data_IF_608042279668
#
_entry.id   IF_608042279668
#
_cell.length_a   1.000
_cell.length_b   1.000
_cell.length_c   1.000
_cell.angle_alpha   90.00
_cell.angle_beta   90.00
_cell.angle_gamma   90.00
#
_symmetry.space_group_name_H-M   'P 1'
#
loop_
_entity.id
_entity.type
_entity.pdbx_description
1 polymer ?
#
# COMPACT_ATOMS: atom_id res chain seq x y z
N UNK A 1 30.30 -14.66 13.31
CA UNK A 1 29.64 -13.34 13.81
C UNK A 1 28.28 -12.59 12.98
N UNK A 2 28.32 -12.94 11.59
CA UNK A 2 27.13 -12.28 10.91
C UNK A 2 25.69 -12.86 11.31
N UNK A 3 25.88 -14.24 11.65
CA UNK A 3 24.02 -14.54 11.56
C UNK A 3 23.85 -14.29 13.57
N UNK A 4 24.39 -13.72 14.24
CA UNK A 4 24.17 -13.05 15.70
C UNK A 4 23.95 -11.72 14.96
N UNK A 5 24.53 -11.18 14.17
CA UNK A 5 23.92 -9.58 14.60
C UNK A 5 22.40 -9.83 13.33
N UNK A 6 22.54 -10.41 12.45
CA UNK A 6 20.86 -10.51 11.93
C UNK A 6 19.96 -10.95 12.08
N UNK A 7 20.07 -11.75 13.69
CA UNK A 7 18.74 -12.72 15.01
C UNK A 7 18.74 -11.04 15.59
N UNK A 8 19.62 -10.61 16.16
CA UNK A 8 19.46 -9.60 16.97
C UNK A 8 18.73 -8.33 16.53
N UNK A 9 19.22 -8.12 15.36
CA UNK A 9 19.05 -6.80 14.13
C UNK A 9 17.46 -7.16 14.05
N UNK A 10 17.15 -8.44 13.61
CA UNK A 10 15.56 -8.70 13.23
C UNK A 10 14.35 -8.85 14.33
N UNK A 11 15.55 -9.56 15.79
CA UNK A 11 14.67 -9.28 17.27
C UNK A 11 14.21 -7.66 17.28
N UNK A 12 15.01 -6.89 17.53
CA UNK A 12 15.14 -5.25 17.90
C UNK A 12 13.98 -4.66 16.61
N UNK A 13 13.99 -4.83 15.48
CA UNK A 13 12.58 -4.56 14.56
C UNK A 13 11.70 -4.74 14.77
N UNK A 14 12.04 -6.11 15.42
CA UNK A 14 10.49 -6.79 16.08
C UNK A 14 9.74 -5.97 16.85
N UNK A 15 10.38 -5.55 18.05
CA UNK A 15 10.09 -5.59 19.25
C UNK A 15 9.68 -3.80 18.87
N UNK A 16 9.93 -2.98 18.30
CA UNK A 16 10.42 -1.82 17.66
C UNK A 16 8.62 -1.30 17.22
N UNK A 17 7.89 -2.42 16.19
CA UNK A 17 7.19 -2.33 15.61
C UNK A 17 6.11 -1.72 16.29
N UNK A 18 4.98 -0.88 15.18
CA UNK A 18 4.19 -0.19 15.98
C UNK A 18 3.14 -1.30 15.38
N UNK A 19 1.89 -2.27 16.59
CA UNK A 19 1.46 -2.89 16.26
C UNK A 19 -0.18 -2.80 17.03
N UNK A 20 -1.40 -3.17 15.70
CA UNK A 20 -2.18 -2.72 16.51
C UNK A 20 -3.42 -3.60 15.60
N UNK A 21 -4.54 -3.84 16.81
CA UNK A 21 -5.37 -5.10 15.99
C UNK A 21 -6.71 -4.73 14.79
N UNK A 22 -5.62 -4.98 13.76
CA UNK A 22 -5.87 -4.55 12.73
C UNK A 22 -7.18 -5.94 12.20
N UNK A 23 -6.69 -6.89 12.46
CA UNK A 23 -7.44 -8.15 12.24
C UNK A 23 -7.82 -9.11 13.04
N UNK A 24 -9.41 -8.70 12.93
CA UNK A 24 -9.87 -8.86 14.42
C UNK A 24 -10.48 -10.11 13.76
N UNK A 25 -11.53 -10.91 14.73
CA UNK A 25 -12.28 -12.31 14.38
C UNK A 25 -13.51 -11.82 14.68
N UNK A 26 -14.38 -11.97 13.28
CA UNK A 26 -15.74 -11.96 13.14
C UNK A 26 -16.55 -13.24 12.81
N UNK A 27 -17.81 -13.25 12.92
CA UNK A 27 -18.73 -14.10 12.66
C UNK A 27 -18.25 -14.21 11.23
N UNK A 28 -18.64 -15.77 10.34
CA UNK A 28 -18.37 -15.86 8.43
C UNK A 28 -17.31 -15.26 8.43
N UNK A 29 -15.93 -14.94 8.87
CA UNK A 29 -14.72 -14.54 8.44
C UNK A 29 -14.17 -15.80 7.71
N UNK A 30 -13.39 -15.15 5.88
CA UNK A 30 -13.15 -16.31 5.60
C UNK A 30 -12.20 -16.88 6.06
N UNK A 31 -12.28 -18.15 5.85
CA UNK A 31 -11.35 -19.23 5.76
C UNK A 31 -10.30 -19.07 5.25
N UNK A 32 -8.87 -19.69 5.91
CA UNK A 32 -8.02 -19.22 5.40
C UNK A 32 -7.30 -20.21 4.42
N UNK A 33 -6.70 -19.22 3.04
CA UNK A 33 -6.69 -19.95 2.01
C UNK A 33 -5.02 -20.67 2.04
N UNK A 34 -4.57 -21.31 0.94
CA UNK A 34 -3.15 -21.06 0.71
C UNK A 34 -2.34 -20.16 0.16
N UNK A 35 -0.97 -19.85 0.70
CA UNK A 35 -0.49 -18.57 0.56
C UNK A 35 -0.13 -18.00 2.01
N UNK A 36 -0.18 -16.38 1.77
CA UNK A 36 0.04 -15.63 2.64
C UNK A 36 -0.57 -14.04 1.98
N UNK A 37 -1.83 -13.77 2.44
CA UNK A 37 -2.55 -12.35 1.42
C UNK A 37 -2.76 -11.37 3.18
N UNK A 38 -1.65 -10.31 2.32
CA UNK A 38 -1.70 -8.80 3.06
C UNK A 38 -2.38 -7.76 2.39
N UNK A 39 -3.11 -6.79 3.45
CA UNK A 39 -3.01 -5.55 3.05
C UNK A 39 -2.28 -4.60 3.09
N UNK A 40 -2.04 -3.71 2.30
CA UNK A 40 -1.33 -2.45 2.32
C UNK A 40 -2.02 -1.69 2.39
N UNK A 41 -2.12 -0.49 3.20
CA UNK A 41 -2.60 0.75 3.48
C UNK A 41 -1.95 1.81 3.17
N UNK A 42 -1.91 3.00 2.37
CA UNK A 42 -1.42 4.46 2.37
C UNK A 42 -2.30 5.21 3.12
N UNK A 43 -2.49 5.71 4.15
CA UNK A 43 -3.23 6.53 4.75
C UNK A 43 -2.89 8.12 4.95
N UNK A 44 -3.82 9.13 4.74
CA UNK A 44 -3.12 10.16 5.07
C UNK A 44 -3.21 10.72 6.55
N UNK A 45 -3.42 9.94 7.37
CA UNK A 45 -3.02 10.10 8.98
C UNK A 45 -1.69 11.04 9.51
N UNK A 46 -2.16 12.11 9.97
CA UNK A 46 -1.73 12.84 10.63
C UNK A 46 -1.26 13.13 11.99
N UNK A 47 -1.87 12.12 12.62
CA UNK A 47 -1.55 11.93 13.81
C UNK A 47 -0.09 11.66 14.60
N UNK A 48 0.49 11.73 13.80
CA UNK A 48 2.17 11.36 14.58
C UNK A 48 3.22 12.70 14.00
N UNK A 49 2.08 13.36 13.32
CA UNK A 49 3.22 14.73 12.31
C UNK A 49 2.81 15.99 13.21
N UNK A 50 3.70 16.79 13.77
CA UNK A 50 3.78 18.28 14.50
C UNK A 50 3.11 19.04 13.17
N UNK A 51 2.82 20.53 13.56
CA UNK A 51 2.51 21.47 12.56
C UNK A 51 2.97 21.65 11.77
N UNK A 52 4.69 21.62 12.32
CA UNK A 52 6.06 21.83 11.52
C UNK A 52 6.20 21.27 9.99
N UNK A 53 5.69 19.65 10.46
CA UNK A 53 6.41 18.60 9.65
C UNK A 53 4.92 18.26 8.88
N UNK A 54 3.80 19.29 9.15
CA UNK A 54 2.30 18.97 8.10
C UNK A 54 2.70 20.13 7.25
N UNK A 55 3.38 21.41 7.67
CA UNK A 55 3.34 22.17 6.59
C UNK A 55 4.35 21.80 5.90
N UNK A 56 5.77 21.53 6.30
CA UNK A 56 6.82 20.99 5.27
C UNK A 56 6.28 20.31 4.23
N UNK A 57 5.49 18.82 4.68
CA UNK A 57 4.88 18.07 3.96
C UNK A 57 3.94 18.42 3.20
N UNK A 58 3.54 20.13 3.36
CA UNK A 58 2.22 20.17 2.38
C UNK A 58 1.19 19.47 2.64
N UNK A 59 0.65 18.86 3.58
CA UNK A 59 -0.42 17.85 4.14
C UNK A 59 -1.87 18.59 4.45
N UNK A 60 -1.69 20.14 4.33
CA UNK A 60 -2.77 20.64 4.79
C UNK A 60 -2.92 20.72 6.43
N UNK A 61 -4.13 20.96 7.45
CA UNK A 61 -4.54 20.96 8.36
C UNK A 61 -4.90 19.62 8.29
N UNK A 62 -5.27 19.35 10.01
CA UNK A 62 -6.14 17.94 10.18
C UNK A 62 -7.02 18.13 9.54
N UNK A 63 -7.76 17.05 8.97
CA UNK A 63 -8.65 16.65 8.32
C UNK A 63 -9.64 15.57 9.08
N UNK A 64 -9.64 14.81 10.43
CA UNK A 64 -10.59 14.28 11.11
C UNK A 64 -9.59 13.31 11.07
N UNK A 65 -10.02 12.16 11.14
CA UNK A 65 -9.31 10.35 11.34
C UNK A 65 -8.73 9.94 10.40
N UNK A 66 -8.52 10.66 9.36
CA UNK A 66 -7.78 10.23 8.04
C UNK A 66 -8.89 9.29 7.46
N UNK A 67 -7.84 9.00 5.90
CA UNK A 67 -8.59 8.26 4.81
C UNK A 67 -7.72 7.61 3.98
N UNK A 68 -7.67 6.22 3.59
CA UNK A 68 -6.75 5.79 2.98
C UNK A 68 -7.32 6.01 1.14
N UNK A 69 -5.74 6.45 1.07
CA UNK A 69 -5.80 6.85 -0.79
C UNK A 69 -5.55 6.04 -1.61
N UNK A 70 -4.32 4.70 -0.89
CA UNK A 70 -3.77 3.96 -1.32
C UNK A 70 -4.33 2.29 -0.80
N UNK A 71 -5.21 1.27 -1.54
CA UNK A 71 -4.66 0.36 -1.02
C UNK A 71 -4.64 -1.16 -2.28
N UNK A 72 -3.39 -1.94 -1.50
CA UNK A 72 -2.93 -2.47 -2.53
C UNK A 72 -3.45 -4.39 -1.57
N UNK A 73 -3.66 -5.21 -2.05
CA UNK A 73 -3.64 -6.48 -1.94
C UNK A 73 -3.44 -7.16 -2.35
N UNK A 74 -1.98 -8.13 -0.89
CA UNK A 74 -0.94 -8.65 -1.84
C UNK A 74 -0.84 -10.09 -1.28
N UNK A 75 -0.62 -10.95 -2.66
CA UNK A 75 -0.91 -12.40 -2.26
C UNK A 75 0.43 -13.03 -2.74
N UNK A 76 1.02 -13.51 -1.33
CA UNK A 76 2.06 -14.11 -1.54
C UNK A 76 1.99 -15.77 -1.80
N UNK A 77 2.54 -16.59 -3.08
CA UNK A 77 2.04 -17.95 -2.63
C UNK A 77 2.41 -18.67 -1.98
N UNK A 78 1.93 -19.73 -1.74
CA UNK A 78 2.63 -20.55 -1.04
C UNK A 78 4.08 -21.42 -0.87
N UNK A 79 4.35 -22.06 -0.35
CA UNK A 79 5.61 -22.74 -0.61
C UNK A 79 5.69 -23.79 -1.42
N UNK A 80 6.74 -24.17 -2.59
CA UNK A 80 6.39 -24.78 -3.53
C UNK A 80 5.76 -24.25 -4.50
N UNK A 81 4.87 -23.28 -4.59
CA UNK A 81 3.75 -22.66 -5.76
C UNK A 81 4.76 -22.28 -6.52
N UNK A 82 4.97 -22.22 -8.23
CA UNK A 82 5.36 -21.57 -9.27
C UNK A 82 4.33 -20.53 -9.24
N UNK A 83 3.41 -19.78 -8.77
CA UNK A 83 2.57 -18.87 -9.20
C UNK A 83 3.50 -17.32 -8.58
N UNK A 84 3.79 -16.48 -9.34
CA UNK A 84 4.44 -15.36 -8.91
C UNK A 84 3.37 -14.66 -7.71
N UNK A 85 4.23 -13.57 -7.32
CA UNK A 85 3.40 -12.92 -6.04
C UNK A 85 2.25 -12.18 -7.14
N UNK A 86 1.19 -11.41 -6.60
CA UNK A 86 0.44 -10.64 -6.72
C UNK A 86 0.14 -9.34 -6.21
N UNK A 87 -0.22 -8.47 -6.33
CA UNK A 87 -0.12 -7.23 -6.04
C UNK A 87 -1.38 -6.70 -6.63
N UNK A 88 -2.78 -6.49 -6.28
CA UNK A 88 -3.49 -6.30 -6.20
C UNK A 88 -4.67 -4.51 -6.09
N UNK A 89 -4.47 -3.85 -7.12
CA UNK A 89 -4.62 -1.89 -6.51
C UNK A 89 -6.05 -2.17 -6.32
N UNK A 90 -7.10 -1.73 -5.41
CA UNK A 90 -8.32 -1.38 -4.99
C UNK A 90 -8.13 0.16 -5.21
N UNK A 91 -9.23 0.35 -6.43
CA UNK A 91 -9.57 1.67 -5.95
C UNK A 91 -10.30 2.60 -5.05
N UNK A 92 -9.91 3.32 -4.02
CA UNK A 92 -10.54 3.79 -2.89
C UNK A 92 -12.12 4.15 -2.76
N UNK A 93 -12.31 4.49 -4.07
CA UNK A 93 -13.76 4.62 -4.58
C UNK A 93 -14.40 3.35 -4.91
N UNK A 94 -14.03 2.38 -4.52
CA UNK A 94 -14.97 0.92 -5.23
C UNK A 94 -16.40 1.48 -4.01
N UNK A 95 -17.52 0.91 -4.52
CA UNK A 95 -18.77 0.73 -3.85
C UNK A 95 -19.23 -0.39 -3.67
N UNK A 96 -18.79 -0.74 -1.95
CA UNK A 96 -18.67 -1.84 -1.66
C UNK A 96 -19.81 -1.82 -0.42
N UNK A 97 -20.10 -3.00 0.34
CA UNK A 97 -20.92 -2.94 1.52
C UNK A 97 -19.93 -2.71 2.72
N UNK A 98 -20.02 -1.80 3.61
CA UNK A 98 -19.34 -1.71 5.11
C UNK A 98 -19.98 -2.37 5.73
N UNK A 99 -19.36 -3.30 7.21
CA UNK A 99 -20.07 -4.00 7.39
C UNK A 99 -20.85 -3.12 8.83
N UNK A 100 -22.20 -2.72 8.56
CA UNK A 100 -22.96 -2.29 9.73
C UNK A 100 -23.24 -0.43 9.20
N UNK A 101 -22.79 -0.68 8.16
CA UNK A 101 -22.79 1.26 7.90
C UNK A 101 -23.55 0.96 6.27
N UNK A 102 -23.89 -0.39 5.61
CA UNK A 102 -24.37 -0.27 3.98
C UNK A 102 -23.06 0.07 3.30
N UNK A 103 -23.84 0.46 2.01
CA UNK A 103 -22.60 0.07 0.70
C UNK A 103 -22.21 1.78 0.57
N UNK A 104 -20.90 2.05 0.66
CA UNK A 104 -20.36 3.21 0.37
C UNK A 104 -18.95 2.79 -0.27
N UNK A 105 -18.48 3.80 -0.86
CA UNK A 105 -16.88 4.00 -0.79
C UNK A 105 -15.87 3.50 -0.13
N UNK A 106 -14.98 2.42 -0.41
CA UNK A 106 -13.84 1.54 0.33
C UNK A 106 -13.37 1.98 1.63
N UNK A 107 -12.81 3.39 1.45
CA UNK A 107 -12.01 4.05 2.04
C UNK A 107 -12.94 5.00 3.44
N UNK A 108 -14.09 4.87 3.01
CA UNK A 108 -15.46 5.81 3.91
C UNK A 108 -15.07 4.39 5.34
N UNK A 109 -14.80 2.72 4.79
CA UNK A 109 -14.21 2.13 5.87
C UNK A 109 -13.62 2.54 6.95
N UNK A 110 -12.57 2.69 6.42
CA UNK A 110 -11.34 3.35 7.63
C UNK A 110 -11.69 4.56 8.53
N UNK A 111 -12.30 5.57 7.95
CA UNK A 111 -12.63 6.70 8.97
C UNK A 111 -13.46 6.37 9.92
N UNK A 112 -14.60 4.98 9.48
CA UNK A 112 -15.71 4.92 10.07
C UNK A 112 -15.65 3.49 10.97
N UNK A 113 -14.42 3.24 10.80
CA UNK A 113 -14.21 1.77 11.36
C UNK A 113 -12.36 1.62 11.99
N UNK A 114 -11.79 2.74 10.91
CA UNK A 114 -10.09 2.38 11.43
C UNK A 114 -9.88 1.13 10.32
N UNK A 115 -8.84 1.08 10.66
CA UNK A 115 -7.72 -0.58 9.97
C UNK A 115 -8.79 -2.02 10.34
N UNK A 116 -9.41 -2.09 11.00
CA UNK A 116 -10.06 -3.34 11.81
C UNK A 116 -11.57 -3.41 10.52
N UNK A 117 -12.73 -2.27 10.43
CA UNK A 117 -13.31 -2.17 9.45
C UNK A 117 -13.08 -2.45 7.85
N UNK A 118 -11.82 -1.76 7.91
CA UNK A 118 -11.24 -1.55 6.32
C UNK A 118 -11.26 -3.20 6.04
N UNK A 119 -10.03 -3.55 7.14
CA UNK A 119 -9.76 -5.06 6.58
C UNK A 119 -10.84 -5.98 6.66
N UNK A 120 -11.47 -5.94 7.39
CA UNK A 120 -13.37 -6.39 7.18
C UNK A 120 -14.15 -6.45 5.87
N UNK A 121 -14.22 -5.06 5.52
CA UNK A 121 -14.29 -4.81 4.09
C UNK A 121 -14.16 -5.17 3.02
N UNK A 122 -12.20 -5.44 3.10
CA UNK A 122 -11.56 -5.93 2.28
C UNK A 122 -12.06 -7.59 2.13
N UNK A 123 -11.87 -8.57 2.99
CA UNK A 123 -12.22 -9.50 3.51
C UNK A 123 -13.21 -10.07 3.17
N UNK A 124 -14.79 -9.25 2.97
CA UNK A 124 -15.92 -10.14 2.76
C UNK A 124 -16.44 -9.32 1.23
N UNK A 125 -16.02 -8.87 0.30
CA UNK A 125 -15.68 -8.00 -0.80
C UNK A 125 -14.65 -8.93 -1.62
N UNK A 126 -13.67 -9.62 -1.02
CA UNK A 126 -12.57 -10.50 -1.76
C UNK A 126 -12.61 -12.11 -2.02
N UNK A 127 -13.61 -12.41 -0.59
CA UNK A 127 -13.23 -13.59 -0.20
C UNK A 127 -12.46 -14.52 0.50
N UNK A 128 -11.58 -13.30 0.43
CA UNK A 128 -9.86 -13.65 1.04
C UNK A 128 -9.88 -13.44 2.16
N UNK A 129 -9.33 -14.20 3.14
CA UNK A 129 -9.12 -13.81 4.29
C UNK A 129 -7.37 -13.56 4.42
N UNK A 130 -7.25 -12.03 5.17
CA UNK A 130 -5.93 -11.46 5.56
C UNK A 130 -5.34 -12.18 6.55
N UNK A 131 -4.07 -12.18 6.25
CA UNK A 131 -2.96 -13.02 7.28
C UNK A 131 -2.18 -11.58 8.06
N UNK A 132 -1.81 -10.71 7.14
CA UNK A 132 -1.48 -9.20 7.59
C UNK A 132 -1.46 -8.22 7.02
N UNK A 133 -1.46 -7.00 8.10
CA UNK A 133 -1.85 -5.99 7.83
C UNK A 133 -0.77 -4.84 8.24
N UNK A 134 -0.62 -3.83 7.01
CA UNK A 134 0.41 -2.94 7.29
C UNK A 134 0.26 -1.77 6.63
N UNK A 135 0.31 -0.72 7.54
CA UNK A 135 0.20 0.69 7.27
C UNK A 135 1.25 1.77 7.07
N UNK A 136 1.18 2.71 5.90
CA UNK A 136 2.14 3.80 5.78
C UNK A 136 1.25 5.64 5.98
N UNK A 137 1.82 6.00 7.00
CA UNK A 137 1.16 7.27 7.03
C UNK A 137 1.95 7.90 6.16
N UNK A 138 1.48 9.46 5.68
CA UNK A 138 2.54 10.43 5.59
C UNK A 138 4.03 11.25 5.59
N UNK A 139 3.88 11.08 7.28
CA UNK A 139 5.27 11.06 7.79
C UNK A 139 6.32 9.85 7.66
N UNK A 140 5.80 8.83 7.55
CA UNK A 140 6.98 7.57 7.47
C UNK A 140 6.99 7.14 6.70
N UNK A 141 6.24 8.16 5.40
CA UNK A 141 6.31 7.63 4.20
C UNK A 141 7.72 8.46 3.46
N UNK A 142 8.21 9.98 4.09
CA UNK A 142 8.93 10.43 3.46
C UNK A 142 10.12 10.37 4.28
N UNK A 143 9.76 10.05 5.52
CA UNK A 143 10.85 9.42 6.40
C UNK A 143 11.75 8.52 6.13
N UNK A 144 10.60 7.42 5.62
CA UNK A 144 11.54 5.84 4.83
C UNK A 144 12.34 6.10 3.47
N UNK A 145 11.67 7.23 2.69
CA UNK A 145 12.39 8.06 1.17
C UNK A 145 14.15 8.21 1.72
N UNK A 146 13.39 9.08 2.81
CA UNK A 146 14.91 9.98 3.08
C UNK A 146 15.94 9.02 3.70
N UNK A 147 15.55 8.20 4.37
CA UNK A 147 16.61 7.27 5.26
C UNK A 147 17.24 6.05 3.91
N UNK A 148 16.64 5.95 2.67
CA UNK A 148 16.87 5.28 1.18
C UNK A 148 17.97 5.93 0.58
N UNK A 149 18.17 7.24 1.06
CA UNK A 149 18.69 8.29 0.63
C UNK A 149 18.09 8.73 -0.57
N UNK A 150 16.52 9.41 -1.01
CA UNK A 150 15.90 9.51 -1.75
C UNK A 150 15.29 8.32 -2.45
N UNK A 151 14.76 8.71 -4.02
CA UNK A 151 13.93 7.67 -5.25
C UNK A 151 14.45 8.37 -6.27
N UNK A 152 13.89 7.09 -7.35
CA UNK A 152 14.60 7.81 -9.01
C UNK A 152 13.32 7.75 -9.43
N UNK A 153 12.55 8.53 -9.98
CA UNK A 153 11.18 8.52 -10.20
C UNK A 153 11.38 9.23 -11.88
N UNK A 154 10.72 8.76 -12.48
CA UNK A 154 10.41 9.74 -13.90
C UNK A 154 9.15 9.55 -14.83
N UNK A 155 8.28 11.18 -14.09
CA UNK A 155 7.95 11.53 -14.38
C UNK A 155 7.38 12.17 -16.62
N UNK A 156 6.29 11.42 -16.96
CA UNK A 156 6.38 11.81 -18.36
C UNK A 156 6.10 12.84 -19.12
N UNK A 157 5.66 13.67 -18.28
CA UNK A 157 5.10 15.09 -18.17
C UNK A 157 6.02 15.81 -16.93
N UNK A 158 5.81 16.88 -16.99
CA UNK A 158 5.74 18.03 -15.75
C UNK A 158 4.72 18.25 -14.84
N UNK A 159 4.78 18.03 -13.93
CA UNK A 159 3.86 18.13 -12.63
C UNK A 159 4.11 19.07 -11.95
N UNK A 160 3.04 20.12 -11.81
CA UNK A 160 3.18 21.56 -11.11
C UNK A 160 2.06 21.27 -10.24
N UNK A 161 1.84 20.95 -8.60
CA UNK A 161 1.15 20.51 -7.80
C UNK A 161 1.46 21.53 -6.54
N UNK A 162 1.08 22.55 -6.54
CA UNK A 162 1.02 23.53 -5.52
C UNK A 162 0.59 22.76 -4.06
N UNK A 163 -0.85 22.12 -4.19
CA UNK A 163 -1.25 21.35 -3.50
C UNK A 163 -0.42 20.29 -2.61
N UNK A 164 -0.08 19.48 -3.77
CA UNK A 164 0.59 18.33 -3.42
C UNK A 164 2.27 19.13 -2.92
N UNK A 165 2.63 20.39 -2.94
CA UNK A 165 3.72 21.19 -2.61
C UNK A 165 5.07 20.68 -3.70
N UNK A 166 4.94 20.34 -5.10
CA UNK A 166 5.26 20.01 -6.05
C UNK A 166 5.86 21.02 -7.36
N UNK A 167 6.74 20.95 -7.69
CA UNK A 167 6.88 21.27 -9.55
C UNK A 167 8.21 20.61 -9.56
N UNK A 168 7.74 19.76 -10.61
CA UNK A 168 8.64 18.58 -11.03
C UNK A 168 8.59 18.21 -12.70
N UNK A 169 9.99 18.33 -13.06
CA UNK A 169 10.55 18.51 -14.70
C UNK A 169 9.92 17.07 -15.23
N UNK A 170 9.39 17.13 -16.14
CA UNK A 170 9.70 15.65 -17.04
C UNK A 170 11.20 15.33 -17.37
N UNK A 171 11.19 13.65 -16.70
CA UNK A 171 12.09 13.23 -16.89
C UNK A 171 12.40 12.45 -15.82
N UNK A 172 13.64 11.83 -15.40
CA UNK A 172 14.24 10.82 -14.47
C UNK A 172 15.00 11.61 -13.10
N UNK A 173 14.59 11.86 -12.14
CA UNK A 173 15.18 12.73 -11.34
C UNK A 173 15.05 12.23 -9.81
N UNK A 174 16.18 12.50 -8.93
CA UNK A 174 16.55 11.86 -7.69
C UNK A 174 15.12 12.57 -6.75
N UNK A 175 14.23 11.97 -6.49
CA UNK A 175 12.95 12.77 -4.87
C UNK A 175 13.79 12.62 -3.81
N UNK A 176 13.24 13.44 -2.86
CA UNK A 176 13.58 13.32 -1.28
C UNK A 176 11.93 12.90 -1.25
N UNK A 177 11.93 12.65 0.42
CA UNK A 177 10.47 12.21 0.91
C UNK A 177 9.91 12.87 0.85
N UNK A 178 9.80 14.38 1.12
CA UNK A 178 8.49 15.16 0.23
C UNK A 178 8.25 15.49 -1.00
N UNK A 179 9.44 15.34 -1.84
CA UNK A 179 9.34 15.55 -3.67
C UNK A 179 8.13 14.20 -3.78
N UNK A 180 8.87 12.63 -3.18
CA UNK A 180 7.89 11.87 -3.34
C UNK A 180 6.59 11.75 -3.53
N UNK A 181 6.26 11.84 -2.11
CA UNK A 181 5.01 12.26 -1.06
C UNK A 181 4.17 13.12 -2.19
N UNK A 182 4.73 14.38 -2.73
CA UNK A 182 3.72 15.13 -3.58
C UNK A 182 3.76 14.25 -5.12
N UNK A 183 4.54 13.67 -5.11
CA UNK A 183 4.40 12.75 -6.49
C UNK A 183 3.09 11.71 -6.18
N UNK A 184 3.51 10.83 -5.54
CA UNK A 184 2.08 10.29 -5.17
C UNK A 184 0.88 10.30 -4.22
N UNK A 185 1.20 11.68 -4.51
CA UNK A 185 -0.31 12.97 -3.58
C UNK A 185 -1.03 13.75 -5.03
N UNK A 186 -0.34 13.63 -6.53
CA UNK A 186 -0.71 14.94 -7.27
C UNK A 186 -1.55 14.30 -7.87
N UNK A 187 -2.68 15.31 -8.20
CA UNK A 187 -3.60 15.15 -9.37
C UNK A 187 -3.88 16.50 -10.43
N UNK A 188 -2.93 16.84 -10.21
CA UNK A 188 -2.68 17.70 -11.33
C UNK A 188 -1.64 17.60 -12.41
N UNK A 189 -3.12 15.88 -13.49
CA UNK A 189 -1.92 15.47 -14.69
C UNK A 189 -3.76 15.44 -15.16
N UNK A 190 -2.99 15.21 -16.13
CA UNK A 190 -4.68 15.09 -17.66
C UNK A 190 -5.64 14.26 -17.23
N UNK A 191 -5.40 12.81 -16.45
CA UNK A 191 -6.46 11.99 -16.19
C UNK A 191 -6.28 11.56 -14.24
N UNK A 192 -5.70 12.61 -14.07
CA UNK A 192 -6.01 12.70 -12.24
C UNK A 192 -6.11 11.78 -11.55
N UNK A 193 -6.81 10.50 -10.92
CA UNK A 193 -7.13 9.86 -10.35
C UNK A 193 -6.21 7.83 -10.81
N UNK A 194 -6.51 8.16 -12.44
CA UNK A 194 -5.72 7.38 -13.34
C UNK A 194 -4.64 7.30 -13.05
N UNK A 195 -3.60 8.60 -13.60
CA UNK A 195 -2.40 8.98 -12.99
C UNK A 195 -1.96 8.92 -12.17
N UNK A 196 -2.88 9.36 -11.06
CA UNK A 196 -1.95 8.95 -9.63
C UNK A 196 -2.11 7.31 -9.23
N UNK A 197 -2.64 6.53 -9.49
CA UNK A 197 -2.68 4.91 -9.91
C UNK A 197 -1.25 4.55 -10.07
N UNK A 198 -1.08 5.28 -11.22
CA UNK A 198 0.24 4.74 -12.28
C UNK A 198 1.49 5.32 -11.42
N UNK A 199 1.36 6.59 -10.84
CA UNK A 199 2.47 6.74 -9.56
C UNK A 199 2.50 6.40 -8.58
N UNK A 200 1.64 5.74 -8.06
CA UNK A 200 1.87 5.16 -6.88
C UNK A 200 2.59 3.65 -6.59
N UNK A 201 1.87 2.99 -7.91
CA UNK A 201 2.56 2.24 -8.79
C UNK A 201 4.56 2.11 -9.20
N UNK A 202 4.92 3.18 -9.69
CA UNK A 202 5.71 3.31 -10.23
C UNK A 202 6.86 3.95 -8.78
N UNK A 203 6.07 4.60 -7.91
CA UNK A 203 7.13 4.95 -6.83
C UNK A 203 7.44 3.42 -5.85
N UNK A 204 6.31 2.68 -6.03
CA UNK A 204 6.55 1.59 -5.30
C UNK A 204 7.92 0.64 -5.84
N UNK A 205 7.52 0.09 -6.99
CA UNK A 205 8.84 -0.33 -7.81
C UNK A 205 9.95 0.46 -7.87
N UNK A 206 9.51 1.98 -7.48
CA UNK A 206 11.19 2.56 -7.49
C UNK A 206 11.84 2.44 -6.08
N UNK A 207 10.96 2.52 -4.81
CA UNK A 207 11.63 2.68 -3.40
C UNK A 207 12.02 0.60 -3.01
N UNK A 208 11.40 -0.20 -4.02
CA UNK A 208 11.69 -1.40 -3.61
C UNK A 208 13.43 -1.71 -4.22
N UNK A 209 13.21 -1.10 -6.31
CA UNK A 209 14.53 -1.01 -6.29
C UNK A 209 15.54 -0.18 -5.47
N UNK A 210 14.96 0.72 -5.23
CA UNK A 210 16.52 1.62 -4.01
C UNK A 210 17.02 0.94 -2.41
N UNK A 211 15.71 0.24 -2.31
CA UNK A 211 16.06 -0.64 -1.11
C UNK A 211 16.90 -1.88 -1.20
N UNK A 212 16.88 -2.11 -2.39
CA UNK A 212 17.97 -3.28 -2.93
C UNK A 212 19.08 -2.88 -3.71
N UNK A 213 19.24 -1.87 -3.70
CA UNK A 213 20.52 -1.14 -4.52
C UNK A 213 21.45 -1.23 -3.89
N UNK A 214 22.67 -1.60 -4.65
CA UNK A 214 23.94 -1.80 -3.87
C UNK A 214 24.53 -0.40 -2.76
N UNK A 215 23.50 0.95 -3.76
CA UNK A 215 24.33 2.18 -3.14
C UNK A 215 23.55 2.34 -1.65
N UNK A 216 22.41 1.71 -1.13
CA UNK A 216 21.82 1.35 0.38
C UNK A 216 22.42 0.11 0.93
N UNK A 217 23.09 -0.86 0.52
CA UNK A 217 24.22 -1.42 1.21
C UNK A 217 25.22 -1.38 1.05
N UNK A 218 25.97 -0.56 0.31
CA UNK A 218 27.43 -0.12 0.94
C UNK A 218 27.43 0.75 1.62
N UNK A 219 26.12 1.79 1.99
CA UNK A 219 26.91 2.40 2.94
C UNK A 219 26.18 2.35 4.20
N UNK A 220 27.36 1.88 5.48
CA UNK A 220 27.22 1.96 6.62
C UNK A 220 25.81 3.07 7.56
N UNK A 221 25.86 4.07 7.40
CA UNK A 221 25.04 4.73 7.98
C UNK A 221 23.44 4.21 7.12
N UNK A 222 23.05 4.23 6.43
CA UNK A 222 21.78 3.06 6.14
C UNK A 222 21.33 1.90 6.81
N UNK A 223 22.14 1.07 6.87
CA UNK A 223 21.96 -0.25 8.10
C UNK A 223 21.49 0.12 9.26
N UNK A 224 21.77 0.93 9.73
CA UNK A 224 21.03 1.64 11.17
C UNK A 224 19.56 2.77 10.86
N UNK A 225 19.66 3.40 9.62
CA UNK A 225 18.73 4.93 9.38
C UNK A 225 17.67 3.88 9.02
N UNK A 226 17.78 2.98 7.70
CA UNK A 226 16.90 2.80 7.29
C UNK A 226 15.53 1.45 7.56
N UNK A 227 16.08 0.68 8.59
CA UNK A 227 15.37 -0.03 9.04
C UNK A 227 14.57 0.56 10.64
N UNK A 228 15.28 1.85 11.05
CA UNK A 228 14.64 2.66 12.14
C UNK A 228 13.82 3.56 11.12
N UNK A 229 13.86 3.87 10.05
CA UNK A 229 13.13 4.74 9.34
C UNK A 229 11.51 3.14 9.39
N UNK A 230 11.94 2.53 8.58
CA UNK A 230 10.67 1.56 8.27
C UNK A 230 9.84 1.24 9.82
N UNK A 231 10.72 0.79 10.84
CA UNK A 231 10.18 0.55 12.18
C UNK A 231 9.55 1.92 12.73
N UNK A 232 9.44 3.35 12.07
CA UNK A 232 8.80 4.26 12.53
C UNK A 232 8.09 4.22 11.58
N UNK A 233 8.15 3.86 10.09
CA UNK A 233 7.00 4.50 9.19
C UNK A 233 5.52 3.65 9.10
N UNK A 234 5.85 2.21 9.66
CA UNK A 234 5.15 1.01 9.65
C UNK A 234 4.18 0.98 11.49
N UNK A 235 3.00 0.87 10.43
CA UNK A 235 1.78 -0.12 11.36
C UNK A 235 1.44 -1.30 11.10
N UNK A 236 1.79 -1.97 11.85
CA UNK A 236 1.36 -3.60 11.16
C UNK A 236 0.40 -4.03 12.37
N UNK A 237 -0.17 -5.39 11.71
CA UNK A 237 -1.03 -6.10 12.77
C UNK A 237 -0.39 -6.25 13.77
N UNK A 238 -1.34 -7.76 15.25
CA UNK A 238 -0.55 -7.63 16.36
C UNK A 238 0.28 -9.14 15.86
N UNK A 239 0.49 -9.66 15.06
CA UNK A 239 0.60 -11.14 14.43
C UNK A 239 2.26 -10.88 13.31
N UNK A 240 2.28 -10.03 12.77
CA UNK A 240 2.98 -9.33 11.59
C UNK A 240 4.52 -9.26 12.20
N UNK A 241 5.69 -9.94 11.89
CA UNK A 241 6.85 -10.06 11.88
C UNK A 241 8.03 -9.28 11.24
N UNK A 242 8.61 -8.84 11.94
CA UNK A 242 10.17 -8.59 10.78
C UNK A 242 10.35 -9.21 9.60
N UNK A 243 10.22 -10.21 10.26
CA UNK A 243 10.58 -12.03 9.01
C UNK A 243 9.54 -11.52 8.22
N UNK A 244 8.00 -11.45 7.77
CA UNK A 244 7.29 -10.99 7.22
C UNK A 244 7.28 -10.18 6.46
N UNK A 245 7.57 -8.91 6.53
CA UNK A 245 7.62 -7.78 6.33
C UNK A 245 9.25 -7.78 5.22
N UNK A 246 9.96 -8.63 5.66
CA UNK A 246 11.28 -8.89 4.76
C UNK A 246 10.82 -9.92 3.76
N UNK A 247 10.10 -10.73 3.86
CA UNK A 247 9.20 -11.98 2.91
C UNK A 247 8.54 -10.98 1.82
N UNK A 248 7.38 -10.20 2.21
CA UNK A 248 6.54 -9.28 2.06
C UNK A 248 7.62 -8.64 0.82
N UNK A 249 8.54 -7.59 1.10
CA UNK A 249 9.55 -6.71 0.23
C UNK A 249 10.61 -7.80 -0.62
N UNK A 250 10.53 -9.21 -0.36
CA UNK A 250 11.34 -9.67 -1.11
C UNK A 250 10.62 -10.00 -2.36
N UNK A 251 9.44 -10.65 -1.84
CA UNK A 251 8.34 -11.00 -3.08
C UNK A 251 7.55 -9.99 -3.93
N UNK A 252 7.71 -8.84 -3.51
CA UNK A 252 7.06 -7.89 -4.31
C UNK A 252 8.00 -7.43 -5.36
N UNK A 253 9.23 -8.07 -5.35
CA UNK A 253 10.05 -7.56 -6.57
C UNK A 253 9.82 -8.03 -8.17
N UNK A 254 9.18 -8.91 -8.13
CA UNK A 254 8.64 -9.79 -9.46
C UNK A 254 7.34 -10.14 -9.63
N UNK A 255 6.33 -9.27 -8.38
CA UNK A 255 5.20 -9.24 -8.34
C UNK A 255 4.40 -9.14 -9.76
N UNK A 256 3.37 -9.90 -10.59
CA UNK A 256 2.54 -9.38 -10.89
C UNK A 256 1.51 -7.96 -10.64
N UNK A 257 1.11 -7.11 -11.48
CA UNK A 257 1.01 -5.89 -10.73
C UNK A 257 -0.77 -5.90 -11.47
N UNK A 258 -2.03 -5.95 -11.20
CA UNK A 258 -3.13 -5.81 -11.63
C UNK A 258 -4.19 -4.51 -11.12
N UNK A 259 -5.24 -4.16 -11.35
CA UNK A 259 -6.17 -3.83 -10.63
C UNK A 259 -7.43 -4.43 -10.41
N UNK A 260 -8.23 -4.31 -9.40
CA UNK A 260 -9.52 -5.25 -9.32
C UNK A 260 -10.46 -4.92 -10.54
N UNK A 261 -10.72 -6.25 -11.34
CA UNK A 261 -11.66 -5.38 -12.63
C UNK A 261 -12.57 -4.60 -12.01
N UNK A 262 -12.83 -3.41 -13.61
CA UNK A 262 -13.43 -2.27 -12.95
C UNK A 262 -14.78 -2.90 -14.31
N UNK A 263 -16.13 -3.13 -13.63
CA UNK A 263 -17.02 -2.83 -14.37
C UNK A 263 -17.81 -2.01 -14.99
N UNK A 264 -17.90 -0.54 -13.96
CA UNK A 264 -19.14 0.22 -14.25
C UNK A 264 -18.20 1.52 -13.25
N UNK A 265 -17.94 2.43 -13.68
CA UNK A 265 -17.97 4.26 -13.05
C UNK A 265 -18.99 4.69 -13.27
N UNK A 266 -19.77 5.10 -12.08
CA UNK A 266 -21.20 5.96 -12.15
C UNK A 266 -21.29 6.51 -10.72
N UNK A 267 -22.06 7.47 -10.49
CA UNK A 267 -22.61 8.47 -9.55
C UNK A 267 -23.60 7.72 -8.32
N UNK A 268 -23.18 7.68 -7.60
CA UNK A 268 -24.36 7.39 -6.08
C UNK A 268 -24.25 8.77 -5.19
N UNK A 269 -24.99 8.59 -3.69
CA UNK A 269 -25.24 9.31 -2.85
C UNK A 269 -23.84 10.05 -2.26
N UNK A 270 -22.64 9.26 -2.52
CA UNK A 270 -21.69 9.26 -2.08
C UNK A 270 -20.56 9.80 -2.85
N UNK A 271 -21.03 10.36 -4.31
CA UNK A 271 -20.40 10.78 -5.08
C UNK A 271 -20.01 9.95 -6.99
N UNK A 272 -18.72 10.12 -7.24
CA UNK A 272 -18.52 9.40 -8.13
C UNK A 272 -18.05 7.86 -7.30
N UNK A 273 -18.28 7.09 -8.14
CA UNK A 273 -17.63 5.61 -6.77
C UNK A 273 -17.65 4.42 -8.63
N UNK A 274 -16.58 3.61 -8.23
CA UNK A 274 -16.41 2.49 -9.27
C UNK A 274 -16.85 1.16 -8.73
N UNK A 275 -18.03 0.79 -9.28
CA UNK A 275 -18.60 -0.59 -9.34
C UNK A 275 -17.27 -1.38 -10.16
N UNK A 276 -17.22 -2.44 -9.28
CA UNK A 276 -16.23 -3.86 -9.85
C UNK A 276 -17.16 -4.66 -10.71
N UNK A 277 -16.65 -5.70 -11.94
CA UNK A 277 -17.02 -6.75 -12.69
C UNK A 277 -16.90 -7.56 -11.96
N UNK A 278 -18.32 -7.73 -11.16
CA UNK A 278 -18.79 -9.03 -10.34
C UNK A 278 -17.28 -10.44 -10.61
N UNK A 279 -17.90 -11.13 -12.25
CA UNK A 279 -17.53 -11.74 -12.50
C UNK A 279 -15.85 -11.70 -12.26
N UNK A 280 -15.58 -11.14 -13.71
CA UNK A 280 -13.82 -10.89 -13.35
C UNK A 280 -13.29 -10.77 -12.16
N UNK A 281 -13.84 -9.75 -11.29
CA UNK A 281 -13.61 -9.66 -9.71
C UNK A 281 -13.35 -11.23 -8.67
N UNK A 282 -14.71 -11.87 -9.05
CA UNK A 282 -14.24 -13.27 -7.93
C UNK A 282 -13.61 -14.19 -9.06
N UNK A 283 -13.59 -14.34 -9.98
CA UNK A 283 -12.30 -15.08 -10.92
C UNK A 283 -10.93 -14.98 -10.44
N UNK A 284 -10.82 -13.33 -10.46
CA UNK A 284 -9.57 -12.99 -9.84
C UNK A 284 -9.36 -13.68 -8.31
N UNK A 285 -9.94 -13.05 -7.55
CA UNK A 285 -10.25 -13.60 -5.74
C UNK A 285 -10.08 -15.01 -5.79
N UNK A 286 -10.55 -15.60 -6.47
CA UNK A 286 -10.25 -16.96 -6.79
C UNK A 286 -9.48 -17.67 -6.85
N UNK A 287 -8.87 -17.50 -8.01
CA UNK A 287 -7.87 -17.73 -8.52
C UNK A 287 -6.09 -17.22 -7.17
N UNK A 288 -6.37 -16.34 -6.58
CA UNK A 288 -5.43 -15.83 -5.84
C UNK A 288 -5.98 -17.18 -4.49
N UNK A 289 -6.89 -17.26 -4.14
CA UNK A 289 -7.68 -17.89 -2.84
C UNK A 289 -7.13 -19.51 -3.03
N UNK A 290 -7.22 -19.74 -4.20
CA UNK A 290 -6.48 -21.21 -4.74
C UNK A 290 -4.99 -21.47 -5.19
N UNK A 291 -4.50 -20.39 -4.67
CA UNK A 291 -2.66 -20.12 -5.25
C UNK A 291 -2.29 -20.24 -6.66
N UNK A 292 -3.51 -19.92 -7.52
CA UNK A 292 -3.12 -20.59 -8.87
C UNK A 292 -3.35 -18.99 -10.25
N UNK A 293 -2.54 -19.29 -11.36
CA UNK A 293 -2.55 -18.46 -11.84
C UNK A 293 -3.85 -17.41 -12.20
N UNK A 294 -3.46 -15.63 -12.20
CA UNK A 294 -4.78 -15.29 -12.47
C UNK A 294 -5.10 -15.43 -13.89
N UNK A 295 -6.40 -15.67 -14.12
CA UNK A 295 -6.88 -15.94 -15.36
C UNK A 295 -6.54 -15.12 -16.62
N UNK A 296 -6.73 -15.46 -18.00
CA UNK A 296 -5.99 -14.50 -18.65
C UNK A 296 -6.98 -13.51 -19.34
N UNK A 297 -8.55 -13.55 -19.05
CA UNK A 297 -9.40 -12.81 -19.13
C UNK A 297 -9.26 -11.63 -18.22
N UNK A 298 -8.16 -11.53 -17.36
CA UNK A 298 -8.47 -10.32 -16.10
C UNK A 298 -7.31 -9.48 -16.12
N UNK A 299 -6.33 -10.46 -17.30
CA UNK A 299 -5.22 -9.58 -17.15
C UNK A 299 -4.99 -9.36 -18.67
N UNK A 300 -6.23 -9.08 -19.65
CA UNK A 300 -6.95 -8.54 -20.93
C UNK A 300 -7.43 -7.47 -20.75
N UNK A 301 -8.04 -7.72 -19.03
CA UNK A 301 -9.58 -6.57 -19.12
C UNK A 301 -8.27 -5.69 -17.97
N UNK A 302 -7.11 -5.69 -18.19
CA UNK A 302 -6.45 -4.19 -17.62
C UNK A 302 -6.62 -3.02 -17.76
N UNK A 303 -7.01 -1.65 -17.01
CA UNK A 303 -6.89 -0.77 -17.98
C UNK A 303 -5.80 0.20 -18.51
#
# INVERSE_FOLDING_TARGET
>A
MAAGGLVAGTFWVDQKLNRIPALTAYPDRPAAADGVTWLLVGSDSRQTLSEAQQNDLATGGDMGDGRTDTMLLVHLPGLGSDTPATMVSIPRDSYLEIPGYGSDKINAAFALGGAALLAQTVEQATGLRLDHYVEVGFGGFAELVDALGGVTLCPAEPIDDPLAGINLPAGCQDLDGRSALGFVRSRATPRADLDRMVNQRAFLSAILAKAQSPSTWLNPGRWFSAPQAAVNALTVDENARAWDLARLGWSLRDAVTVTVPIGQLTWSSSGDVVIWDDEAAAALFAALGADQPIPQSVLDAQP
#
